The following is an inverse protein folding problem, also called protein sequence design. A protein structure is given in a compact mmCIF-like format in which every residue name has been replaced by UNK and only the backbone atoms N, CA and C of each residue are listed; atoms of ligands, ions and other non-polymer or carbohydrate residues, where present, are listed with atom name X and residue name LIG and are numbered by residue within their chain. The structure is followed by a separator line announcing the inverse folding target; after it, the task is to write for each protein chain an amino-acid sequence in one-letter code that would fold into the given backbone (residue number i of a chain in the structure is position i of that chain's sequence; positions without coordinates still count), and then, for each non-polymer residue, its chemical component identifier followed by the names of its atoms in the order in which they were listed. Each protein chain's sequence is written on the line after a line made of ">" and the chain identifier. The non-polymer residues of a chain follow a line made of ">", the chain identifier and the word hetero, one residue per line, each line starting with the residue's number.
data_IF_585951554357
#
_entry.id   IF_585951554357
#
_cell.length_a   1.000
_cell.length_b   1.000
_cell.length_c   1.000
_cell.angle_alpha   90.00
_cell.angle_beta   90.00
_cell.angle_gamma   90.00
#
_symmetry.space_group_name_H-M   'P 1'
#
loop_
_entity.id
_entity.type
_entity.pdbx_description
1 polymer ?
#
# COMPACT_ATOMS: atom_id res chain seq x y z
N UNK A 1 -44.20 10.39 -18.53
CA UNK A 1 -44.53 11.07 -17.15
C UNK A 1 -42.70 10.17 -16.66
N UNK A 2 -41.65 9.99 -16.62
CA UNK A 2 -40.87 9.45 -16.42
C UNK A 2 -40.21 9.77 -15.29
N UNK A 3 -40.64 8.87 -13.94
CA UNK A 3 -40.15 9.27 -12.56
C UNK A 3 -38.68 9.08 -12.51
N UNK A 4 -37.64 9.71 -11.82
CA UNK A 4 -36.38 10.11 -11.87
C UNK A 4 -36.20 9.53 -10.29
N UNK A 5 -35.81 8.10 -9.53
CA UNK A 5 -35.47 7.92 -8.26
C UNK A 5 -33.75 8.52 -8.35
N UNK A 6 -34.17 9.59 -7.35
CA UNK A 6 -32.57 10.27 -6.69
C UNK A 6 -32.85 9.03 -5.47
N UNK A 7 -31.50 8.56 -5.67
CA UNK A 7 -30.82 7.71 -4.62
C UNK A 7 -30.24 8.91 -4.05
N UNK A 8 -30.04 9.30 -2.75
CA UNK A 8 -29.14 9.89 -1.98
C UNK A 8 -28.66 8.95 -1.45
N UNK A 9 -27.31 8.20 -1.32
CA UNK A 9 -26.71 7.98 -0.07
C UNK A 9 -26.31 8.65 0.85
N UNK A 10 -26.79 8.41 1.90
CA UNK A 10 -26.44 9.67 3.07
C UNK A 10 -25.01 8.85 3.88
N UNK A 11 -23.81 9.08 3.68
CA UNK A 11 -23.10 8.29 4.35
C UNK A 11 -22.98 8.68 5.80
N UNK A 12 -23.37 7.64 6.34
CA UNK A 12 -23.24 7.67 8.30
C UNK A 12 -21.67 7.26 8.29
N UNK A 13 -21.19 8.96 9.41
CA UNK A 13 -20.41 9.08 9.98
C UNK A 13 -20.28 7.67 11.07
N UNK A 14 -19.60 6.79 11.04
CA UNK A 14 -19.02 6.29 12.29
C UNK A 14 -17.50 6.55 12.71
N UNK A 15 -17.69 7.71 13.62
CA UNK A 15 -16.18 8.07 14.43
C UNK A 15 -15.42 6.86 14.97
N UNK A 16 -14.29 5.69 14.04
CA UNK A 16 -13.04 5.22 14.56
C UNK A 16 -12.48 5.76 15.82
N UNK A 17 -12.50 5.23 17.15
CA UNK A 17 -11.68 5.65 18.03
C UNK A 17 -9.95 4.73 17.84
N UNK A 18 -9.24 5.78 17.07
CA UNK A 18 -7.62 5.54 17.24
C UNK A 18 -7.34 5.80 18.77
N UNK A 19 -5.96 4.80 19.43
CA UNK A 19 -5.23 4.97 20.69
C UNK A 19 -4.15 5.82 20.06
N UNK A 20 -4.33 7.49 20.13
CA UNK A 20 -3.14 8.09 19.43
C UNK A 20 -1.90 7.94 20.16
N UNK A 21 -1.03 7.65 19.23
CA UNK A 21 0.37 7.57 19.37
C UNK A 21 1.06 8.20 18.17
N UNK A 22 1.02 9.27 18.69
CA UNK A 22 1.65 11.11 17.54
C UNK A 22 0.43 10.85 16.32
N UNK A 23 0.32 12.46 15.82
CA UNK A 23 -0.98 12.32 15.24
C UNK A 23 -0.84 12.35 13.91
N UNK A 24 -0.93 11.06 13.11
CA UNK A 24 -1.14 10.98 11.90
C UNK A 24 -2.56 11.95 11.79
N UNK A 25 -3.01 12.31 10.53
CA UNK A 25 -3.89 13.05 9.52
C UNK A 25 -4.73 11.70 9.28
N UNK A 26 -6.38 11.48 9.46
CA UNK A 26 -6.54 10.25 8.91
C UNK A 26 -6.70 11.01 7.20
N UNK A 27 -7.26 10.06 6.28
CA UNK A 27 -7.29 10.24 4.85
C UNK A 27 -8.17 9.33 4.21
N UNK A 28 -9.05 9.59 3.18
CA UNK A 28 -10.06 8.93 2.55
C UNK A 28 -9.31 8.92 0.90
N UNK A 29 -9.80 7.64 0.19
CA UNK A 29 -10.00 7.66 -1.01
C UNK A 29 -10.71 8.83 -1.85
N UNK A 30 -9.92 9.28 -3.09
CA UNK A 30 -11.15 10.40 -3.83
C UNK A 30 -11.59 9.26 -4.89
N UNK A 31 -12.27 9.80 -5.81
CA UNK A 31 -12.66 8.87 -7.22
C UNK A 31 -12.43 9.95 -7.95
N UNK A 32 -11.33 9.57 -9.34
CA UNK A 32 -11.73 10.08 -10.36
C UNK A 32 -12.49 9.57 -11.20
N UNK A 33 -13.37 10.20 -11.64
CA UNK A 33 -14.71 9.41 -12.43
C UNK A 33 -14.24 9.74 -14.16
N UNK A 34 -13.12 10.43 -14.40
CA UNK A 34 -12.44 10.11 -15.82
C UNK A 34 -11.69 8.81 -16.01
N UNK A 35 -10.45 8.60 -14.94
CA UNK A 35 -10.11 7.06 -14.82
C UNK A 35 -10.93 6.31 -14.60
N UNK A 36 -12.21 6.75 -14.00
CA UNK A 36 -12.40 5.52 -12.96
C UNK A 36 -11.82 4.81 -12.07
N UNK A 37 -11.34 5.63 -11.53
CA UNK A 37 -9.98 5.01 -9.96
C UNK A 37 -10.24 5.72 -8.96
N UNK A 38 -9.95 5.08 -8.19
CA UNK A 38 -9.89 5.62 -6.42
C UNK A 38 -8.22 6.42 -6.42
N UNK A 39 -7.88 7.03 -5.76
CA UNK A 39 -6.23 7.80 -5.48
C UNK A 39 -6.26 8.31 -4.47
N UNK A 40 -5.26 8.52 -3.79
CA UNK A 40 -4.85 9.80 -2.66
C UNK A 40 -3.45 10.43 -3.21
N UNK A 41 -3.68 11.89 -2.58
CA UNK A 41 -2.39 13.09 -2.91
C UNK A 41 -2.00 12.93 -1.35
N UNK A 42 -0.67 12.86 -1.43
CA UNK A 42 0.35 12.89 -0.08
C UNK A 42 0.63 14.24 -0.25
N UNK A 43 0.22 14.80 0.84
CA UNK A 43 0.31 16.51 1.29
C UNK A 43 1.95 16.76 1.34
N UNK A 44 2.17 18.00 1.93
CA UNK A 44 3.56 18.13 1.92
C UNK A 44 4.29 17.89 3.45
N UNK A 45 3.50 17.79 4.29
CA UNK A 45 4.08 17.81 5.51
C UNK A 45 3.35 17.32 6.42
N UNK A 46 2.77 16.11 6.75
CA UNK A 46 2.18 15.53 7.44
C UNK A 46 1.90 13.89 7.19
N UNK A 47 1.99 13.00 8.29
CA UNK A 47 1.86 12.16 8.46
C UNK A 47 0.38 11.39 7.98
N UNK A 48 -0.13 10.93 6.45
CA UNK A 48 -1.46 10.43 6.72
C UNK A 48 -1.52 8.89 6.82
N UNK A 49 -2.70 8.64 7.59
CA UNK A 49 -3.03 7.04 7.74
C UNK A 49 -4.83 6.84 6.91
N UNK A 50 -4.63 6.29 5.64
CA UNK A 50 -5.77 5.42 5.32
C UNK A 50 -6.17 4.06 5.47
N UNK A 51 -7.14 3.71 6.01
CA UNK A 51 -7.36 2.56 6.47
C UNK A 51 -8.68 1.89 5.89
N UNK A 52 -8.14 1.07 4.98
CA UNK A 52 -9.09 0.24 4.47
C UNK A 52 -10.18 -0.26 5.51
N UNK A 53 -11.25 -1.02 4.82
CA UNK A 53 -12.53 -1.93 5.65
C UNK A 53 -13.06 -3.05 4.68
N UNK A 54 -13.34 -4.15 5.52
CA UNK A 54 -13.90 -4.91 4.68
C UNK A 54 -15.27 -4.05 3.72
N UNK A 55 -15.57 -3.13 3.97
CA UNK A 55 -16.94 -2.81 3.53
C UNK A 55 -16.27 -1.83 2.42
N UNK A 56 -15.20 -1.36 2.60
CA UNK A 56 -14.33 -0.41 0.76
C UNK A 56 -14.29 -1.86 0.22
N UNK A 57 -13.68 -2.46 0.06
CA UNK A 57 -13.73 -4.07 -0.59
C UNK A 57 -14.80 -4.64 -1.13
N UNK A 58 -15.83 -4.91 -0.37
CA UNK A 58 -17.56 -5.22 -0.62
C UNK A 58 -18.15 -4.30 -2.02
N UNK A 59 -17.22 -3.05 -1.63
CA UNK A 59 -17.71 -1.64 -2.39
C UNK A 59 -17.27 -1.98 -3.50
N UNK A 60 -16.14 -2.88 -3.95
CA UNK A 60 -15.52 -2.77 -5.29
C UNK A 60 -14.04 -2.29 -4.86
N UNK A 61 -13.28 -1.48 -3.93
CA UNK A 61 -12.05 -0.92 -3.71
C UNK A 61 -11.27 -2.29 -3.49
N UNK A 62 -10.52 -2.27 -5.15
CA UNK A 62 -9.87 -3.36 -4.77
C UNK A 62 -8.28 -2.96 -5.34
N UNK A 63 -8.40 -1.33 -6.06
CA UNK A 63 -6.91 -0.72 -6.33
C UNK A 63 -7.43 0.81 -6.36
N UNK A 64 -5.86 1.30 -5.92
CA UNK A 64 -5.96 2.74 -6.09
C UNK A 64 -4.65 3.47 -6.23
N UNK A 65 -4.59 4.41 -7.03
CA UNK A 65 -3.56 5.31 -6.93
C UNK A 65 -3.04 6.57 -5.58
N UNK A 66 -1.82 6.76 -5.55
CA UNK A 66 -0.57 7.43 -4.51
C UNK A 66 -0.11 7.64 -5.41
N UNK A 67 -0.27 9.51 -5.54
CA UNK A 67 0.34 10.56 -6.20
C UNK A 67 1.13 11.48 -5.00
N UNK A 68 1.92 12.47 -5.07
CA UNK A 68 2.62 13.69 -4.11
C UNK A 68 1.34 14.71 -4.64
N UNK A 69 2.13 15.64 -3.85
CA UNK A 69 1.53 17.27 -3.84
C UNK A 69 0.94 17.70 -4.82
N UNK A 70 1.72 17.50 -6.17
CA UNK A 70 1.08 17.82 -7.33
C UNK A 70 0.06 16.94 -7.69
N UNK A 71 -0.06 16.16 -7.13
CA UNK A 71 -1.36 14.90 -7.80
C UNK A 71 -0.91 14.59 -9.02
N UNK A 72 -1.80 13.67 -9.88
CA UNK A 72 -2.03 13.08 -11.29
C UNK A 72 -1.19 13.84 -12.10
N UNK A 73 -1.39 15.13 -12.44
CA UNK A 73 -1.34 16.00 -13.14
C UNK A 73 0.06 17.24 -12.93
N UNK A 74 0.31 17.27 -12.37
CA UNK A 74 1.08 17.95 -11.43
C UNK A 74 2.83 17.85 -11.01
N UNK A 75 3.17 18.61 -11.09
CA UNK A 75 4.56 18.54 -10.53
C UNK A 75 4.68 18.39 -8.64
N UNK A 76 5.36 17.46 -8.35
CA UNK A 76 5.56 17.77 -6.18
C UNK A 76 6.45 19.07 -6.11
N UNK A 77 5.56 19.30 -5.21
CA UNK A 77 6.14 20.72 -4.47
C UNK A 77 7.91 20.92 -3.81
N UNK A 78 8.10 21.74 -3.62
CA UNK A 78 9.34 22.15 -3.04
C UNK A 78 9.33 22.03 -0.88
N UNK A 79 10.54 21.09 -0.99
CA UNK A 79 10.52 21.17 0.77
C UNK A 79 9.41 20.09 0.96
N UNK A 80 8.89 18.75 0.61
CA UNK A 80 7.98 17.72 0.87
C UNK A 80 8.57 16.81 1.95
N UNK A 81 7.84 16.57 2.76
CA UNK A 81 8.31 15.71 3.95
C UNK A 81 7.01 14.87 4.44
N UNK A 82 6.23 14.27 3.57
CA UNK A 82 4.88 13.31 3.20
C UNK A 82 5.32 12.09 3.77
N UNK A 83 4.10 11.77 4.23
CA UNK A 83 3.92 10.41 4.45
C UNK A 83 2.76 10.15 4.55
N UNK A 84 2.47 8.81 3.84
CA UNK A 84 1.19 8.26 3.80
C UNK A 84 1.11 6.60 4.52
N UNK A 85 0.58 6.14 5.53
CA UNK A 85 0.51 4.95 5.86
C UNK A 85 -0.48 4.30 6.21
N UNK A 86 -0.54 3.03 5.03
CA UNK A 86 -2.36 2.48 4.89
C UNK A 86 -2.07 0.91 5.36
N UNK A 87 -3.28 1.11 5.70
CA UNK A 87 -3.62 -0.11 6.70
C UNK A 87 -4.75 -1.14 5.54
N UNK A 88 -4.49 -2.62 5.03
CA UNK A 88 -5.40 -3.46 4.56
C UNK A 88 -6.52 -4.14 5.61
N UNK A 89 -7.36 -4.07 5.10
CA UNK A 89 -8.58 -4.93 6.04
C UNK A 89 -7.85 -6.61 5.64
N UNK A 90 -8.84 -6.83 7.09
CA UNK A 90 -8.29 -8.31 7.41
C UNK A 90 -8.53 -9.03 6.47
N UNK A 91 -7.77 -10.15 6.28
CA UNK A 91 -7.27 -11.44 5.04
C UNK A 91 -7.29 -10.46 3.76
N UNK A 92 -6.17 -9.43 3.42
CA UNK A 92 -5.46 -8.69 2.84
C UNK A 92 -4.53 -7.99 2.77
N UNK A 93 -3.79 -7.82 1.94
CA UNK A 93 -2.28 -7.11 2.07
C UNK A 93 -2.43 -5.88 0.56
N UNK A 94 -1.44 -5.41 0.55
CA UNK A 94 -1.01 -4.66 -0.80
C UNK A 94 0.19 -4.60 -1.60
N UNK A 95 -0.47 -4.44 -2.32
CA UNK A 95 1.07 -5.20 -3.86
C UNK A 95 1.41 -3.13 -4.09
N UNK A 96 2.11 -3.04 -4.43
CA UNK A 96 2.59 -1.40 -4.76
C UNK A 96 3.53 -1.49 -5.87
N UNK A 97 3.13 -1.22 -7.26
CA UNK A 97 4.23 -0.74 -8.01
C UNK A 97 3.80 0.24 -9.06
N UNK A 98 4.94 1.19 -9.67
CA UNK A 98 4.35 2.36 -10.59
C UNK A 98 5.66 2.55 -11.02
N UNK A 99 6.03 4.35 -11.39
CA UNK A 99 7.16 4.98 -11.44
C UNK A 99 6.97 6.35 -10.91
N UNK A 100 8.62 6.25 -10.65
CA UNK A 100 8.91 8.18 -10.66
C UNK A 100 9.60 8.42 -11.71
N UNK A 101 9.50 10.27 -11.76
CA UNK A 101 10.14 11.21 -12.38
C UNK A 101 10.21 12.50 -11.58
N UNK A 102 11.76 12.59 -11.44
CA UNK A 102 12.24 13.63 -10.35
C UNK A 102 13.74 14.47 -11.24
N UNK A 103 14.18 14.98 -10.10
CA UNK A 103 15.94 15.49 -10.58
C UNK A 103 16.73 14.54 -10.28
N UNK A 104 17.88 14.81 -11.44
CA UNK A 104 18.07 13.70 -11.34
C UNK A 104 19.78 14.23 -10.04
N UNK A 105 19.26 14.41 -8.50
CA UNK A 105 20.21 14.87 -7.26
C UNK A 105 19.68 13.86 -6.45
N UNK A 106 20.28 13.86 -5.21
CA UNK A 106 20.10 12.87 -4.09
C UNK A 106 19.09 13.43 -2.92
N UNK A 107 18.64 14.58 -3.38
CA UNK A 107 17.97 15.72 -2.50
C UNK A 107 15.87 14.96 -2.31
N UNK A 108 15.56 14.46 -4.00
CA UNK A 108 14.15 14.65 -3.43
C UNK A 108 14.27 12.51 -3.57
N UNK A 109 13.68 11.87 -2.81
CA UNK A 109 13.70 10.11 -2.68
C UNK A 109 12.17 9.98 -2.20
N UNK A 110 11.90 8.97 -2.84
CA UNK A 110 10.75 8.19 -2.89
C UNK A 110 11.28 6.95 -1.64
N UNK A 111 10.83 6.57 -0.59
CA UNK A 111 10.78 5.54 0.21
C UNK A 111 9.64 4.80 0.59
N UNK A 112 9.59 3.21 0.50
CA UNK A 112 8.52 2.29 0.44
C UNK A 112 8.78 1.85 1.63
N UNK A 113 7.90 1.27 2.12
CA UNK A 113 7.94 0.24 3.60
C UNK A 113 7.27 -0.42 3.96
N UNK A 114 7.46 -2.11 4.17
CA UNK A 114 6.27 -2.68 4.67
C UNK A 114 6.49 -2.28 6.54
N UNK A 115 5.22 -2.50 6.80
CA UNK A 115 4.45 -1.43 8.20
C UNK A 115 4.84 0.22 8.31
N UNK A 116 5.30 0.78 9.28
CA UNK A 116 4.91 2.13 9.36
C UNK A 116 6.50 2.21 8.84
N UNK A 117 6.65 3.89 8.92
CA UNK A 117 7.62 4.37 8.52
C UNK A 117 9.16 3.83 9.03
N UNK A 118 8.70 3.11 10.41
CA UNK A 118 9.94 2.07 11.15
C UNK A 118 10.03 0.93 10.73
N UNK A 119 9.69 0.66 9.84
CA UNK A 119 9.02 -0.66 9.41
C UNK A 119 10.17 -1.44 8.12
N UNK A 120 9.82 -2.32 7.69
CA UNK A 120 11.10 -2.93 6.96
C UNK A 120 11.08 -2.32 5.71
N UNK A 121 12.01 -1.36 5.24
CA UNK A 121 12.56 -0.47 3.98
C UNK A 121 12.39 -1.40 2.81
N UNK A 122 11.28 -1.44 2.08
CA UNK A 122 11.42 -2.01 0.84
C UNK A 122 12.48 -1.41 -0.22
N UNK A 123 12.36 -0.02 -0.17
CA UNK A 123 12.77 0.19 -1.62
C UNK A 123 13.15 1.71 -0.88
N UNK A 124 14.29 2.26 -1.31
CA UNK A 124 14.81 4.14 -1.59
C UNK A 124 15.43 4.65 -2.46
N UNK A 125 14.79 5.23 -3.18
CA UNK A 125 15.65 5.62 -4.50
C UNK A 125 15.32 7.02 -5.10
N UNK A 126 16.38 8.31 -5.15
CA UNK A 126 15.81 9.46 -6.02
C UNK A 126 16.67 9.02 -7.52
N UNK A 127 16.52 9.98 -8.43
CA UNK A 127 16.69 9.88 -9.87
C UNK A 127 16.18 10.26 -10.51
N UNK A 128 16.61 10.95 -11.84
CA UNK A 128 15.96 11.50 -12.84
C UNK A 128 14.53 10.35 -13.21
N UNK A 129 14.51 9.43 -13.39
CA UNK A 129 13.30 8.50 -13.57
C UNK A 129 13.78 7.03 -13.69
N UNK A 130 12.76 6.34 -12.89
CA UNK A 130 12.96 4.72 -12.38
C UNK A 130 11.34 4.18 -11.91
N UNK A 131 11.46 3.02 -12.49
CA UNK A 131 10.57 2.21 -12.23
C UNK A 131 10.51 1.63 -10.42
N UNK A 132 9.19 1.77 -10.27
CA UNK A 132 8.78 1.21 -8.15
C UNK A 132 8.33 -0.13 -8.78
N UNK A 133 8.75 -0.88 -7.77
CA UNK A 133 8.42 -2.22 -7.22
C UNK A 133 8.70 -3.09 -8.33
N UNK A 134 7.33 -4.15 -8.68
CA UNK A 134 6.06 -4.56 -7.14
C UNK A 134 7.02 -4.48 -6.01
N UNK A 135 5.96 -4.47 -4.93
CA UNK A 135 6.53 -4.73 -3.33
C UNK A 135 5.08 -5.65 -3.08
N UNK A 136 5.14 -6.77 -2.06
CA UNK A 136 3.87 -6.40 -1.44
C UNK A 136 4.43 -6.52 -0.01
N UNK A 137 3.10 -6.00 0.70
CA UNK A 137 3.42 -5.84 1.97
C UNK A 137 2.82 -7.20 2.90
N UNK A 138 3.55 -7.30 4.01
CA UNK A 138 3.78 -8.51 5.09
C UNK A 138 2.95 -8.63 5.82
N UNK A 139 2.94 -6.96 6.54
CA UNK A 139 2.22 -6.62 7.58
C UNK A 139 0.83 -6.54 7.38
N UNK A 140 0.05 -6.65 6.10
CA UNK A 140 -1.07 -5.71 6.18
C UNK A 140 -0.67 -4.31 6.45
N UNK A 141 0.24 -3.94 6.42
CA UNK A 141 0.72 -1.98 6.48
C UNK A 141 1.09 -1.95 5.86
N UNK A 142 1.48 -0.52 5.17
CA UNK A 142 2.93 -0.58 3.67
C UNK A 142 2.22 1.26 4.00
N UNK A 143 3.82 1.51 3.97
CA UNK A 143 3.89 3.34 4.19
C UNK A 143 5.05 3.85 2.75
N UNK A 144 4.43 4.69 2.61
CA UNK A 144 4.83 5.61 1.64
C UNK A 144 5.55 6.59 1.91
N UNK A 145 6.95 7.35 1.70
CA UNK A 145 7.07 8.15 2.35
C UNK A 145 8.24 9.55 1.02
N UNK A 146 7.54 10.55 0.71
CA UNK A 146 8.45 10.92 0.32
C UNK A 146 9.16 12.45 0.65
N UNK A 147 10.21 13.02 -0.18
CA UNK A 147 11.02 14.29 0.48
C UNK A 147 11.61 15.06 -0.71
N UNK A 148 11.36 16.50 -0.82
CA UNK A 148 12.39 17.13 -1.98
C UNK A 148 12.50 18.28 -0.84
N UNK A 149 13.53 18.62 -1.72
CA UNK A 149 14.46 19.97 -1.26
C UNK A 149 13.44 21.25 -1.50
N UNK A 150 14.29 22.71 -1.25
CA UNK A 150 13.79 23.81 -1.60
C UNK A 150 13.81 23.79 -3.22
N UNK A 151 13.92 22.85 -4.02
CA UNK A 151 14.89 23.23 -5.61
C UNK A 151 13.83 22.60 -6.15
N UNK A 152 14.48 21.95 -7.34
CA UNK A 152 13.96 22.11 -8.77
C UNK A 152 12.77 20.76 -8.26
N UNK A 153 11.77 20.78 -9.16
CA UNK A 153 10.37 19.92 -9.36
C UNK A 153 10.46 19.33 -10.28
N UNK A 154 9.55 18.09 -10.32
CA UNK A 154 9.42 17.38 -11.48
C UNK A 154 7.86 16.58 -11.17
N UNK A 155 7.60 16.07 -11.62
CA UNK A 155 6.24 15.07 -11.70
C UNK A 155 6.32 13.96 -10.86
N UNK A 156 6.82 13.85 -10.18
CA UNK A 156 6.86 12.97 -8.66
C UNK A 156 6.80 11.47 -8.95
N UNK A 157 5.61 10.94 -8.48
CA UNK A 157 5.57 9.05 -8.33
C UNK A 157 3.72 9.05 -8.95
N UNK A 158 3.75 8.22 -10.10
CA UNK A 158 2.52 7.62 -10.18
C UNK A 158 2.54 5.95 -9.39
N UNK A 159 2.10 5.91 -7.98
CA UNK A 159 2.19 4.67 -7.40
C UNK A 159 0.59 3.65 -7.64
N UNK A 160 0.56 2.64 -8.64
CA UNK A 160 -0.41 2.16 -7.76
C UNK A 160 -0.51 0.76 -6.89
N UNK A 161 -1.02 1.02 -6.08
CA UNK A 161 -1.84 0.01 -5.13
C UNK A 161 -3.03 -1.19 -5.13
N UNK A 162 -2.58 -2.07 -4.98
CA UNK A 162 -3.40 -3.59 -5.91
C UNK A 162 -3.79 -3.93 -3.70
N UNK A 163 -5.23 -4.65 -3.80
CA UNK A 163 -5.26 -4.84 -2.59
C UNK A 163 -4.89 -6.15 -3.07
N UNK A 164 -5.03 -7.10 -2.75
CA UNK A 164 -4.66 -8.70 -2.34
C UNK A 164 -5.11 -9.48 -1.64
N UNK A 165 -5.58 -10.53 -1.42
CA UNK A 165 -6.02 -11.63 -0.94
C UNK A 165 -5.42 -12.35 -0.16
N UNK A 166 -5.21 -12.49 0.84
CA UNK A 166 -4.61 -12.89 1.56
C UNK A 166 -4.76 -14.99 1.57
N UNK A 167 -6.36 -14.50 1.19
CA UNK A 167 -6.60 -16.03 1.53
C UNK A 167 -7.56 -16.43 0.27
N UNK A 168 -7.30 -18.04 -0.03
CA UNK A 168 -8.18 -18.30 -1.28
C UNK A 168 -9.51 -17.92 -1.03
N UNK A 169 -10.71 -18.15 -1.67
CA UNK A 169 -12.26 -17.89 -1.67
C UNK A 169 -13.02 -18.41 -0.80
N UNK A 170 -12.56 -19.76 -0.24
CA UNK A 170 -12.93 -20.26 0.51
C UNK A 170 -12.30 -20.61 2.08
N UNK A 171 -11.20 -19.37 2.29
CA UNK A 171 -10.72 -19.41 3.23
C UNK A 171 -9.56 -20.58 4.20
N UNK A 172 -9.78 -21.58 3.46
CA UNK A 172 -8.73 -22.32 3.36
C UNK A 172 -7.69 -22.56 3.26
N UNK A 173 -7.31 -21.92 2.29
CA UNK A 173 -5.59 -21.66 1.77
C UNK A 173 -5.21 -20.27 2.25
N UNK A 174 -4.15 -20.31 3.01
CA UNK A 174 -3.14 -18.68 3.19
C UNK A 174 -2.14 -18.59 2.25
N UNK A 175 -1.92 -17.47 1.72
CA UNK A 175 -1.07 -16.92 0.92
C UNK A 175 0.09 -15.78 0.97
N UNK A 176 0.95 -16.94 1.74
CA UNK A 176 2.45 -16.06 1.80
C UNK A 176 2.80 -15.56 0.88
N UNK A 177 3.51 -14.32 1.07
CA UNK A 177 4.97 -14.06 -0.26
C UNK A 177 6.20 -13.75 0.57
N UNK A 178 7.40 -14.34 0.10
CA UNK A 178 8.59 -14.01 0.63
C UNK A 178 9.10 -12.51 0.03
N UNK A 179 9.60 -11.74 1.37
CA UNK A 179 9.94 -10.47 1.13
C UNK A 179 11.30 -9.75 0.12
N UNK A 180 11.51 -8.97 -0.83
CA UNK A 180 12.35 -8.89 -2.16
C UNK A 180 13.72 -9.18 -1.10
N UNK A 181 13.98 -8.36 0.10
CA UNK A 181 15.31 -8.73 1.15
C UNK A 181 15.09 -8.81 2.76
N UNK A 182 16.19 -9.49 3.14
CA UNK A 182 16.11 -9.21 4.79
C UNK A 182 14.92 -10.87 5.14
N UNK A 183 14.63 -10.65 6.85
CA UNK A 183 14.07 -11.38 7.40
C UNK A 183 12.19 -11.51 7.21
N UNK A 184 11.74 -12.18 6.69
CA UNK A 184 10.07 -11.67 6.88
C UNK A 184 9.58 -13.11 7.45
N UNK A 185 7.97 -12.82 8.16
CA UNK A 185 7.59 -13.77 8.79
C UNK A 185 6.33 -13.79 7.88
N UNK A 186 4.98 -14.82 8.37
CA UNK A 186 3.44 -14.96 7.75
C UNK A 186 3.26 -15.63 9.03
N UNK A 187 2.50 -15.19 9.98
CA UNK A 187 1.29 -15.59 10.50
C UNK A 187 -0.06 -16.57 10.21
N UNK A 188 0.11 -17.95 10.06
CA UNK A 188 -1.22 -18.25 9.39
C UNK A 188 -2.42 -18.48 10.52
N UNK A 189 -3.28 -17.93 9.73
CA UNK A 189 -4.54 -17.70 10.74
C UNK A 189 -4.83 -19.08 11.01
N UNK A 190 -6.02 -18.97 12.19
CA UNK A 190 -6.79 -19.93 12.68
C UNK A 190 -7.33 -20.88 11.32
N UNK A 191 -7.99 -21.90 11.64
CA UNK A 191 -8.99 -22.24 10.12
C UNK A 191 -8.45 -22.32 8.69
N UNK A 192 -6.78 -22.00 8.62
CA UNK A 192 -6.33 -21.94 7.47
C UNK A 192 -5.87 -23.71 7.41
N UNK A 193 -6.06 -24.20 6.35
CA UNK A 193 -5.87 -25.44 6.37
C UNK A 193 -4.97 -25.79 5.51
N UNK A 194 -4.49 -24.97 4.35
CA UNK A 194 -2.98 -25.05 3.02
C UNK A 194 -2.31 -23.34 3.50
N UNK A 195 -1.17 -23.80 2.82
CA UNK A 195 -0.03 -22.44 2.66
C UNK A 195 0.39 -22.66 1.57
N UNK A 196 -0.06 -21.78 0.60
CA UNK A 196 0.89 -21.59 -0.54
C UNK A 196 1.92 -20.13 -0.15
N UNK A 197 3.44 -20.54 -0.42
CA UNK A 197 4.43 -19.56 -0.14
C UNK A 197 4.62 -19.13 -1.74
N UNK A 198 4.86 -18.04 -2.30
CA UNK A 198 5.46 -17.90 -3.59
C UNK A 198 6.58 -16.41 -3.08
N UNK A 199 7.43 -16.38 -4.32
CA UNK A 199 8.57 -15.19 -4.31
C UNK A 199 7.92 -14.10 -4.25
N UNK A 200 8.93 -13.21 -3.98
CA UNK A 200 8.55 -11.21 -3.74
C UNK A 200 7.78 -11.26 -5.10
N UNK A 201 7.49 -11.37 -5.82
CA UNK A 201 6.43 -11.43 -7.29
C UNK A 201 4.92 -11.12 -6.89
N UNK A 202 4.91 -12.39 -4.93
CA UNK A 202 3.60 -12.81 -5.34
C UNK A 202 3.37 -13.83 -6.40
N UNK A 203 1.48 -14.18 -6.04
CA UNK A 203 1.09 -15.38 -6.87
C UNK A 203 1.29 -15.01 -8.80
N UNK A 204 0.86 -13.54 -8.78
CA UNK A 204 0.81 -13.26 -10.05
C UNK A 204 2.32 -12.74 -10.82
N UNK A 205 3.16 -12.39 -10.00
CA UNK A 205 4.14 -11.19 -10.42
C UNK A 205 5.23 -12.08 -10.84
N UNK A 206 6.25 -11.19 -11.12
CA UNK A 206 8.04 -11.71 -11.34
C UNK A 206 8.22 -11.59 -10.31
N UNK A 207 9.48 -12.31 -9.81
CA UNK A 207 10.21 -11.40 -8.41
C UNK A 207 10.81 -10.79 -8.95
N UNK A 208 11.42 -9.93 -7.89
CA UNK A 208 13.09 -8.78 -8.11
C UNK A 208 14.00 -9.46 -8.27
N UNK A 209 14.75 -8.43 -9.04
CA UNK A 209 16.21 -8.87 -8.85
C UNK A 209 17.35 -8.67 -7.69
N UNK A 210 18.32 -9.26 -7.51
CA UNK A 210 19.05 -9.27 -6.40
C UNK A 210 18.15 -9.74 -5.33
N UNK A 211 17.43 -10.32 -5.21
CA UNK A 211 16.38 -10.74 -3.71
C UNK A 211 17.35 -11.66 -2.97
N UNK A 212 17.31 -11.34 -2.05
CA UNK A 212 17.93 -12.37 -0.61
C UNK A 212 17.60 -12.38 0.16
N UNK A 213 16.50 -13.07 0.84
CA UNK A 213 15.42 -13.00 2.05
C UNK A 213 15.64 -14.38 2.67
N UNK A 214 15.15 -14.24 3.92
CA UNK A 214 14.75 -15.59 4.91
C UNK A 214 13.34 -15.23 4.85
N UNK A 215 12.63 -16.10 5.15
CA UNK A 215 10.92 -16.97 5.48
C UNK A 215 10.75 -17.19 6.43
N UNK A 216 9.87 -16.89 7.56
CA UNK A 216 9.29 -17.57 8.56
C UNK A 216 8.03 -18.13 9.20
N UNK A 217 7.66 -19.23 8.85
CA UNK A 217 6.12 -19.58 9.14
C UNK A 217 5.77 -19.87 10.40
N UNK A 218 4.92 -18.80 10.98
CA UNK A 218 3.92 -19.26 12.15
C UNK A 218 2.92 -19.93 11.87
N UNK A 219 2.61 -21.41 12.38
CA UNK A 219 1.61 -22.11 12.22
C UNK A 219 0.54 -21.89 13.45
N UNK A 220 -0.69 -22.04 13.54
CA UNK A 220 -1.63 -21.90 14.62
C UNK A 220 -1.50 -22.51 15.95
N UNK A 221 -1.54 -22.31 16.89
CA UNK A 221 -1.40 -22.84 17.94
C UNK A 221 -1.43 -24.51 17.79
N UNK A 222 -0.88 -25.73 17.90
CA UNK A 222 -0.88 -26.77 17.87
C UNK A 222 -0.95 -27.77 16.63
N UNK A 223 -0.63 -26.65 15.84
CA UNK A 223 -0.98 -27.16 14.23
C UNK A 223 0.85 -27.86 14.35
N UNK A 224 0.92 -28.71 12.98
CA UNK A 224 1.45 -28.94 12.06
C UNK A 224 2.15 -28.83 10.96
N UNK A 225 2.58 -27.88 10.36
CA UNK A 225 2.81 -27.11 9.12
C UNK A 225 3.77 -28.38 7.75
N UNK A 226 3.30 -29.03 7.06
CA UNK A 226 4.17 -29.98 6.53
C UNK A 226 4.61 -29.74 4.71
N UNK A 227 5.58 -29.51 4.32
CA UNK A 227 6.22 -29.17 3.37
C UNK A 227 6.36 -29.87 2.58
#
# INVERSE_FOLDING_TARGET
>A
MKTVFHALFLCAWIALFAVSTGWATPIELSYDESAREYYVNMYKKETYELTLTSEDVANGITSFMVYDDGGKNGNYGDDCDGTLVMTAPEGYTFRIAGSYVGENYDTDVLSIYDGNINGNKLFSKYGSSFTVGPFVSNSGVLSVSYTSDGGVNDRGFDLKVLLVSKLDDDGSGYHAVVPVAGDGNAVIPEGATAVKVYDNGGADGNYSDNSDASFTLYGPCRSLIRG
#
